data_IF_137171297590
#
_entry.id   IF_137171297590
#
_cell.length_a   1.000
_cell.length_b   1.000
_cell.length_c   1.000
_cell.angle_alpha   90.00
_cell.angle_beta   90.00
_cell.angle_gamma   90.00
#
_symmetry.space_group_name_H-M   'P 1'
#
loop_
_entity.id
_entity.type
_entity.pdbx_description
1 polymer ?
#
# COMPACT_ATOMS: atom_id res chain seq x y z
N UNK A 1 0.10 32.05 -3.38
CA UNK A 1 -0.59 30.71 -3.75
C UNK A 1 -2.29 31.05 -4.21
N UNK A 2 -2.03 30.05 -5.44
CA UNK A 2 -3.56 30.63 -6.80
C UNK A 2 -4.43 30.27 -5.50
N UNK A 3 -5.66 31.08 -5.77
CA UNK A 3 -7.05 30.15 -4.85
C UNK A 3 -7.37 29.00 -5.54
N UNK A 4 -7.99 27.98 -4.08
CA UNK A 4 -8.05 26.89 -4.26
C UNK A 4 -8.76 26.62 -5.23
N UNK A 5 -9.31 26.13 -6.09
CA UNK A 5 -10.39 25.51 -7.26
C UNK A 5 -11.82 25.78 -6.42
N UNK A 6 -12.94 26.17 -6.58
CA UNK A 6 -14.01 26.41 -5.63
C UNK A 6 -14.80 24.92 -5.79
N UNK A 7 -14.73 23.94 -5.35
CA UNK A 7 -15.40 22.30 -5.73
C UNK A 7 -16.60 22.64 -5.45
N UNK A 8 -17.43 23.29 -6.22
CA UNK A 8 -19.22 23.01 -5.92
C UNK A 8 -20.03 22.13 -5.46
N UNK A 9 -19.39 20.86 -5.76
CA UNK A 9 -20.04 19.88 -5.41
C UNK A 9 -19.49 18.63 -4.23
N UNK A 10 -18.05 18.84 -4.20
CA UNK A 10 -17.60 17.95 -2.69
C UNK A 10 -16.82 16.90 -2.58
N UNK A 11 -16.61 17.33 -3.81
CA UNK A 11 -15.41 16.13 -4.64
C UNK A 11 -14.05 16.06 -3.78
N UNK A 12 -13.41 17.37 -3.65
CA UNK A 12 -12.25 17.19 -2.99
C UNK A 12 -12.23 17.59 -1.31
N UNK A 13 -11.26 17.14 -0.71
CA UNK A 13 -11.40 17.15 0.61
C UNK A 13 -10.94 18.71 1.02
N UNK A 14 -11.35 19.40 2.17
CA UNK A 14 -11.52 20.61 2.49
C UNK A 14 -9.65 20.68 3.01
N UNK A 15 -9.06 21.68 2.05
CA UNK A 15 -7.47 22.24 2.66
C UNK A 15 -7.01 21.98 4.39
N UNK A 16 -8.09 22.65 5.26
CA UNK A 16 -7.69 23.00 6.11
C UNK A 16 -7.36 22.23 7.26
N UNK A 17 -7.55 20.55 6.76
CA UNK A 17 -7.27 19.17 7.67
C UNK A 17 -6.55 18.88 6.89
N UNK A 18 -5.01 18.49 7.03
CA UNK A 18 -4.00 17.45 6.35
C UNK A 18 -3.78 16.13 7.31
N UNK A 19 -3.34 15.18 6.88
CA UNK A 19 -2.82 14.25 7.29
C UNK A 19 -0.99 14.47 7.82
N UNK A 20 -0.39 14.06 8.60
CA UNK A 20 0.85 13.81 8.78
C UNK A 20 1.44 12.84 8.90
N UNK A 21 1.01 11.98 9.99
CA UNK A 21 1.28 10.03 9.13
C UNK A 21 0.03 9.59 9.83
N UNK A 22 0.48 8.17 9.56
CA UNK A 22 -0.47 6.96 9.48
C UNK A 22 0.24 6.06 10.05
N UNK A 23 -0.58 5.10 11.35
CA UNK A 23 -0.07 3.97 12.04
C UNK A 23 -1.50 2.89 11.03
N UNK A 24 -0.84 2.30 10.37
CA UNK A 24 -2.07 1.60 9.76
C UNK A 24 -1.37 -0.36 10.74
N UNK A 25 -2.52 -0.82 10.89
CA UNK A 25 -2.83 -2.38 11.32
C UNK A 25 -3.91 -3.14 10.32
N UNK A 26 -3.23 -3.98 9.57
CA UNK A 26 -4.17 -4.60 8.49
C UNK A 26 -4.28 -6.19 8.95
N UNK A 27 -5.63 -6.72 8.95
CA UNK A 27 -5.52 -8.30 9.02
C UNK A 27 -6.24 -8.78 8.27
N UNK A 28 -5.86 -9.48 7.23
CA UNK A 28 -6.34 -10.18 5.60
C UNK A 28 -6.54 -11.34 6.48
N UNK A 29 -7.77 -11.74 6.35
CA UNK A 29 -8.45 -13.15 6.26
C UNK A 29 -8.50 -14.06 4.79
N UNK A 30 -7.51 -14.48 4.55
CA UNK A 30 -6.95 -15.30 2.84
C UNK A 30 -8.37 -16.39 2.77
N UNK A 31 -8.45 -16.80 3.74
CA UNK A 31 -9.42 -18.00 4.07
C UNK A 31 -10.53 -17.37 3.39
N UNK A 32 -11.39 -16.60 4.13
CA UNK A 32 -12.99 -15.74 4.01
C UNK A 32 -12.84 -14.48 3.11
N UNK A 33 -11.23 -14.08 2.60
CA UNK A 33 -11.48 -12.78 1.65
C UNK A 33 -11.84 -12.06 2.18
N UNK A 34 -11.89 -11.68 3.49
CA UNK A 34 -12.18 -10.49 4.20
C UNK A 34 -10.90 -9.64 4.78
N UNK A 35 -10.87 -8.87 5.58
CA UNK A 35 -9.89 -8.11 6.76
C UNK A 35 -10.68 -7.12 7.45
N UNK A 36 -9.78 -6.81 8.60
CA UNK A 36 -10.13 -5.94 9.77
C UNK A 36 -8.99 -5.03 9.97
N UNK A 37 -9.27 -3.60 9.70
CA UNK A 37 -8.17 -2.61 9.78
C UNK A 37 -8.28 -1.69 10.67
N UNK A 38 -7.44 -1.06 11.49
CA UNK A 38 -7.41 -0.26 12.46
C UNK A 38 -6.31 0.87 11.61
N UNK A 39 -7.14 2.37 11.93
CA UNK A 39 -5.82 3.35 11.62
C UNK A 39 -6.07 4.43 12.85
N UNK A 40 -4.51 4.49 12.87
CA UNK A 40 -4.46 5.65 13.78
C UNK A 40 -3.51 6.86 12.71
N UNK A 41 -4.89 8.24 12.80
CA UNK A 41 -4.29 9.33 11.53
C UNK A 41 -3.81 10.50 12.63
N UNK A 42 -2.28 10.78 12.92
CA UNK A 42 -2.36 12.01 13.33
C UNK A 42 -1.99 13.30 11.92
N UNK A 43 -3.35 14.25 12.67
CA UNK A 43 -3.37 15.33 11.39
C UNK A 43 -3.61 16.39 12.35
N UNK A 44 -2.90 17.22 10.94
CA UNK A 44 -3.18 19.23 11.19
C UNK A 44 -4.32 19.77 10.99
N UNK A 45 -4.82 20.09 12.21
CA UNK A 45 -6.16 20.84 11.99
C UNK A 45 -5.97 22.62 11.96
N UNK A 46 -5.42 23.33 10.91
CA UNK A 46 -5.42 24.72 10.47
C UNK A 46 -6.22 25.76 11.39
N UNK A 47 -7.56 25.05 11.40
CA UNK A 47 -8.58 26.00 11.76
C UNK A 47 -9.61 25.00 12.51
N UNK A 48 -10.38 25.52 13.66
CA UNK A 48 -11.04 25.10 14.39
C UNK A 48 -12.56 24.49 13.36
N UNK A 49 -12.89 23.23 13.16
CA UNK A 49 -13.76 22.75 12.34
C UNK A 49 -14.89 22.10 13.29
N UNK A 50 -16.15 22.05 12.79
CA UNK A 50 -17.20 21.62 12.87
C UNK A 50 -17.18 20.21 12.47
N UNK A 51 -16.95 19.50 11.47
CA UNK A 51 -16.41 18.25 10.82
C UNK A 51 -14.83 18.03 10.30
N UNK A 52 -14.57 16.98 10.01
CA UNK A 52 -13.63 16.39 9.37
C UNK A 52 -13.81 15.20 7.97
N UNK A 53 -13.55 15.42 7.11
CA UNK A 53 -13.54 14.91 5.63
C UNK A 53 -12.74 13.87 5.19
N UNK A 54 -12.75 12.92 5.01
CA UNK A 54 -11.54 11.37 4.61
C UNK A 54 -12.36 10.72 3.65
N UNK A 55 -11.73 10.53 2.62
CA UNK A 55 -12.28 9.17 1.87
C UNK A 55 -12.63 7.98 2.21
N UNK A 56 -13.20 6.91 2.42
CA UNK A 56 -13.62 5.56 2.42
C UNK A 56 -14.69 5.19 1.59
N UNK A 57 -14.31 4.04 1.34
CA UNK A 57 -15.43 2.92 0.24
C UNK A 57 -15.48 1.75 0.19
N UNK A 58 -16.94 0.91 0.52
CA UNK A 58 -16.88 -0.51 1.11
C UNK A 58 -16.08 -0.84 1.92
N UNK A 59 -15.82 0.38 3.34
CA UNK A 59 -15.80 -0.28 4.26
C UNK A 59 -16.13 -0.46 5.24
N UNK A 60 -17.21 -1.13 6.50
CA UNK A 60 -17.55 -1.18 7.72
C UNK A 60 -17.26 -0.56 8.34
N UNK A 61 -17.39 0.65 8.79
CA UNK A 61 -16.63 1.62 9.74
C UNK A 61 -17.36 1.23 11.01
N UNK A 62 -16.39 0.55 12.16
CA UNK A 62 -16.97 0.32 13.42
C UNK A 62 -16.60 0.94 14.66
N UNK A 63 -16.05 2.06 14.75
CA UNK A 63 -16.04 2.91 15.89
C UNK A 63 -14.76 3.76 15.04
N UNK A 64 -14.71 5.17 15.64
CA UNK A 64 -14.30 6.75 15.24
C UNK A 64 -13.94 7.53 16.35
N UNK A 65 -12.79 7.52 16.86
CA UNK A 65 -12.27 8.76 17.65
C UNK A 65 -11.18 9.95 17.40
N UNK A 66 -11.44 10.93 18.11
CA UNK A 66 -10.38 11.88 17.95
C UNK A 66 -10.12 12.19 19.42
N UNK A 67 -8.75 12.20 19.85
CA UNK A 67 -8.19 12.30 20.72
C UNK A 67 -8.87 10.94 21.97
N UNK A 68 -8.71 10.14 21.37
CA UNK A 68 -9.49 9.31 22.40
C UNK A 68 -10.54 9.52 23.13
N UNK A 69 -11.58 10.18 22.13
CA UNK A 69 -13.35 10.64 22.57
C UNK A 69 -13.87 9.99 21.27
N UNK A 70 -14.99 9.17 22.06
CA UNK A 70 -15.57 8.76 20.26
C UNK A 70 -16.20 10.05 20.20
N UNK A 71 -16.45 9.57 18.54
CA UNK A 71 -17.10 11.06 17.29
C UNK A 71 -18.38 9.89 16.56
N UNK A 72 -19.20 10.69 16.04
CA UNK A 72 -20.13 10.37 15.35
C UNK A 72 -19.49 10.52 13.64
N UNK A 73 -19.99 9.04 13.30
CA UNK A 73 -19.49 9.58 12.01
C UNK A 73 -20.73 9.06 10.67
N UNK A 74 -21.17 9.60 9.61
CA UNK A 74 -21.75 9.50 8.47
C UNK A 74 -20.82 8.81 7.04
N UNK A 75 -21.43 8.33 6.42
CA UNK A 75 -20.83 8.53 5.31
C UNK A 75 -21.64 8.75 4.33
N UNK A 76 -21.05 9.50 2.93
CA UNK A 76 -21.43 10.09 1.80
C UNK A 76 -21.03 9.13 0.82
N UNK A 77 -21.89 8.18 0.47
CA UNK A 77 -21.19 6.89 -0.67
C UNK A 77 -21.61 8.08 -2.46
N UNK A 78 -21.79 8.95 -2.58
CA UNK A 78 -21.80 9.65 -3.42
C UNK A 78 -20.56 10.59 -4.19
N UNK A 79 -20.02 10.54 -2.75
CA UNK A 79 -18.29 11.01 -2.61
C UNK A 79 -17.22 10.54 -2.51
N UNK A 80 -17.69 9.30 -1.71
CA UNK A 80 -17.01 8.13 -1.03
C UNK A 80 -16.07 8.99 -0.12
N UNK A 81 -17.06 9.68 0.79
CA UNK A 81 -16.34 10.57 1.53
C UNK A 81 -16.91 10.14 3.33
N UNK A 82 -16.05 9.77 4.14
CA UNK A 82 -16.41 9.68 5.76
C UNK A 82 -16.67 11.01 6.43
N UNK A 83 -18.07 11.45 7.29
CA UNK A 83 -17.91 12.30 7.71
C UNK A 83 -17.59 12.35 9.07
N UNK A 84 -16.87 12.61 9.76
CA UNK A 84 -16.33 12.64 11.63
C UNK A 84 -16.73 14.01 12.00
N UNK A 85 -17.92 13.56 13.09
CA UNK A 85 -17.61 14.68 14.05
C UNK A 85 -18.04 14.65 15.21
N UNK A 86 -16.86 15.27 16.34
CA UNK A 86 -17.03 15.32 17.23
C UNK A 86 -18.64 15.22 18.21
N UNK A 87 -19.06 14.49 19.32
CA UNK A 87 -20.52 14.17 20.07
C UNK A 87 -20.45 16.14 20.86
N UNK A 88 -19.75 16.65 20.56
CA UNK A 88 -20.05 18.07 21.39
C UNK A 88 -18.55 18.43 21.25
N UNK A 89 -18.81 19.73 20.93
CA UNK A 89 -17.98 20.55 20.83
C UNK A 89 -17.60 21.00 18.96
N UNK A 90 -16.16 20.93 18.53
CA UNK A 90 -15.49 21.62 17.91
C UNK A 90 -14.44 20.72 17.53
N UNK A 91 -13.69 20.21 16.52
CA UNK A 91 -12.34 19.73 16.21
C UNK A 91 -11.28 21.03 16.44
N UNK A 92 -11.15 20.92 17.40
CA UNK A 92 -10.26 22.27 18.14
C UNK A 92 -8.75 22.64 16.93
N UNK A 93 -8.00 23.18 16.33
CA UNK A 93 -6.83 23.73 15.75
C UNK A 93 -5.73 23.24 16.51
N UNK A 94 -4.93 22.61 15.75
CA UNK A 94 -3.72 21.94 16.25
C UNK A 94 -3.28 20.61 15.60
N UNK A 95 -2.71 19.48 16.23
CA UNK A 95 -2.68 18.36 16.09
C UNK A 95 -3.04 17.49 16.79
N UNK A 96 -4.06 16.34 16.50
CA UNK A 96 -5.53 15.39 16.70
C UNK A 96 -5.21 14.02 16.49
N UNK A 97 -4.98 13.39 17.14
CA UNK A 97 -4.83 11.75 16.67
C UNK A 97 -6.43 11.41 16.53
N UNK A 98 -6.54 10.68 15.26
CA UNK A 98 -7.99 10.06 14.48
C UNK A 98 -7.74 8.58 15.18
N UNK A 99 -8.53 8.09 15.43
CA UNK A 99 -8.33 6.37 15.89
C UNK A 99 -9.81 6.01 14.63
N UNK A 100 -9.82 5.04 14.06
CA UNK A 100 -10.62 4.33 12.81
C UNK A 100 -10.92 2.82 13.01
N UNK A 101 -11.38 2.28 13.27
CA UNK A 101 -11.65 0.77 13.04
C UNK A 101 -12.87 0.20 12.20
N UNK A 102 -12.57 -0.93 11.73
CA UNK A 102 -13.10 -0.93 10.45
C UNK A 102 -12.71 -2.15 10.23
N UNK A 103 -13.55 -2.86 9.02
CA UNK A 103 -13.50 -3.94 8.09
C UNK A 103 -14.00 -3.66 6.79
N UNK A 104 -13.48 -4.81 5.80
CA UNK A 104 -13.69 -4.74 4.36
C UNK A 104 -13.37 -5.93 3.89
N UNK A 105 -13.59 -5.93 2.63
CA UNK A 105 -13.62 -7.08 1.45
C UNK A 105 -13.24 -7.22 0.43
N UNK A 106 -12.42 -8.15 0.24
CA UNK A 106 -11.31 -8.24 -1.18
C UNK A 106 -11.37 -9.15 -1.52
N UNK A 107 -12.75 -9.80 -1.99
CA UNK A 107 -13.28 -10.66 -2.49
C UNK A 107 -13.60 -10.55 -4.33
N UNK A 108 -13.50 -10.53 -5.92
CA UNK A 108 -14.11 -9.82 -6.72
C UNK A 108 -13.71 -8.87 -6.76
N UNK A 109 -12.23 -8.17 -6.47
CA UNK A 109 -11.61 -7.01 -6.82
C UNK A 109 -10.55 -7.22 -7.26
N UNK A 110 -9.82 -6.09 -8.31
CA UNK A 110 -8.79 -6.14 -8.82
C UNK A 110 -7.34 -5.04 -8.35
N UNK A 111 -8.76 -4.03 -7.30
CA UNK A 111 -8.24 -2.76 -6.75
C UNK A 111 -8.78 -2.59 -6.13
N UNK A 112 -7.82 -1.54 -4.88
CA UNK A 112 -7.79 -1.47 -3.14
C UNK A 112 -7.10 -2.76 -2.75
N UNK A 113 -7.65 -3.00 -1.46
CA UNK A 113 -6.50 -4.08 -1.06
C UNK A 113 -7.96 -5.46 -1.52
N UNK A 114 -6.74 -6.57 -2.11
CA UNK A 114 -7.66 -7.50 -3.25
C UNK A 114 -6.87 -9.02 -3.14
N UNK A 115 -7.99 -10.33 -3.16
CA UNK A 115 -7.91 -11.36 -3.14
C UNK A 115 -7.42 -11.84 -4.12
N UNK A 116 -6.20 -12.78 -4.46
CA UNK A 116 -5.67 -13.07 -5.69
C UNK A 116 -5.37 -14.55 -5.66
N UNK A 117 -5.17 -15.66 -6.54
CA UNK A 117 -4.89 -16.93 -5.79
C UNK A 117 -3.93 -17.55 -6.98
N UNK A 118 -2.98 -18.29 -6.80
CA UNK A 118 -2.08 -19.30 -8.43
C UNK A 118 -2.59 -20.25 -7.93
N UNK A 119 -2.06 -21.38 -8.79
CA UNK A 119 -2.11 -22.76 -8.52
C UNK A 119 -0.75 -23.44 -7.96
N UNK A 120 -1.12 -24.34 -7.03
CA UNK A 120 -0.16 -25.08 -6.49
C UNK A 120 0.54 -26.24 -6.80
N UNK A 121 1.63 -26.60 -6.50
CA UNK A 121 1.61 -28.15 -6.82
C UNK A 121 0.92 -29.10 -7.62
N UNK A 122 -0.23 -29.39 -6.78
CA UNK A 122 -1.19 -30.24 -6.38
C UNK A 122 -2.63 -29.96 -6.96
N UNK A 123 -2.59 -28.39 -7.90
CA UNK A 123 -3.68 -28.25 -8.43
C UNK A 123 -4.47 -27.16 -7.63
N UNK A 124 -3.82 -26.93 -6.16
CA UNK A 124 -4.54 -26.60 -5.01
C UNK A 124 -4.54 -25.03 -5.46
N UNK A 125 -5.85 -24.05 -4.80
CA UNK A 125 -5.78 -22.38 -5.30
C UNK A 125 -4.86 -22.09 -4.09
N UNK A 126 -3.57 -21.30 -4.01
CA UNK A 126 -2.93 -20.82 -3.22
C UNK A 126 -3.42 -19.73 -2.85
N UNK A 127 -3.38 -18.63 -1.85
CA UNK A 127 -4.57 -17.84 -1.48
C UNK A 127 -3.38 -16.47 -1.51
N UNK A 128 -3.05 -15.06 -1.80
CA UNK A 128 -2.64 -13.94 -1.86
C UNK A 128 -3.40 -12.56 -1.40
N UNK A 129 -3.49 -12.11 -0.42
CA UNK A 129 -3.62 -10.68 -0.72
C UNK A 129 -2.62 -9.72 -0.86
N UNK A 130 -3.06 -8.76 -2.01
CA UNK A 130 -2.11 -7.62 -2.63
C UNK A 130 -2.82 -6.37 -2.55
N UNK A 131 -2.42 -5.64 -3.26
CA UNK A 131 -2.86 -4.16 -3.09
C UNK A 131 -2.74 -3.27 -4.27
N UNK A 132 -3.83 -2.64 -4.67
CA UNK A 132 -3.49 -1.48 -6.31
C UNK A 132 -4.15 -0.59 -6.15
N UNK A 133 -3.70 0.81 -5.75
CA UNK A 133 -4.33 1.82 -4.86
C UNK A 133 -4.39 2.88 -6.21
N UNK A 134 -3.87 3.10 -6.91
CA UNK A 134 -3.94 4.36 -7.98
C UNK A 134 -5.11 4.32 -9.09
N UNK A 135 -6.07 4.76 -9.34
CA UNK A 135 -6.01 6.39 -8.72
C UNK A 135 -6.26 6.62 -7.49
N UNK A 136 -7.87 5.95 -6.83
CA UNK A 136 -8.44 6.42 -6.09
C UNK A 136 -8.85 5.11 -4.96
N UNK A 137 -8.04 4.55 -5.25
CA UNK A 137 -8.31 3.12 -4.48
C UNK A 137 -8.21 2.80 -3.16
N UNK A 138 -7.15 3.50 -2.48
CA UNK A 138 -6.50 3.24 -0.99
C UNK A 138 -7.63 3.02 -0.25
N UNK A 139 -8.23 4.24 -0.54
CA UNK A 139 -9.89 4.29 0.29
C UNK A 139 -10.64 3.00 0.52
N UNK A 140 -10.64 1.94 -0.17
CA UNK A 140 -11.23 0.66 -0.39
C UNK A 140 -10.49 -0.26 0.65
N UNK A 141 -9.24 0.48 0.79
CA UNK A 141 -8.12 -0.37 1.92
C UNK A 141 -8.17 0.11 3.21
N UNK A 142 -8.30 1.38 3.27
CA UNK A 142 -8.53 2.13 4.55
C UNK A 142 -8.97 3.47 4.34
N UNK A 143 -9.51 4.22 5.89
CA UNK A 143 -10.54 5.35 5.32
C UNK A 143 -9.12 6.42 5.66
N UNK A 144 -9.09 7.47 4.66
CA UNK A 144 -7.82 8.17 4.50
C UNK A 144 -8.06 9.77 3.41
N UNK A 145 -7.03 10.71 3.08
CA UNK A 145 -7.19 11.71 2.95
C UNK A 145 -6.42 11.26 1.30
N UNK A 146 -7.15 10.57 0.82
CA UNK A 146 -6.44 9.91 -0.67
C UNK A 146 -6.85 10.72 -1.38
N UNK A 147 -6.04 11.92 -1.75
CA UNK A 147 -5.63 12.63 -2.86
C UNK A 147 -4.16 13.02 -2.84
N UNK A 148 -3.48 13.17 -3.93
CA UNK A 148 -2.20 13.03 -4.28
C UNK A 148 -1.07 14.13 -3.44
N UNK A 149 -1.97 14.97 -3.50
CA UNK A 149 -1.04 16.49 -2.29
C UNK A 149 -1.43 16.15 -1.08
N UNK A 150 -2.07 15.48 -0.60
CA UNK A 150 -2.29 14.88 0.56
C UNK A 150 -0.92 14.03 2.02
N UNK A 151 0.11 14.27 0.95
CA UNK A 151 1.29 13.58 1.52
C UNK A 151 1.42 13.09 3.00
N UNK A 152 1.66 12.07 3.68
CA UNK A 152 2.14 11.90 5.16
C UNK A 152 3.37 10.77 5.23
N UNK A 153 3.88 10.41 6.39
CA UNK A 153 4.46 9.05 6.40
C UNK A 153 3.31 8.08 7.03
N UNK A 154 4.11 6.65 7.01
CA UNK A 154 3.43 5.41 7.12
C UNK A 154 4.09 4.71 7.78
N UNK A 155 3.21 4.29 8.88
CA UNK A 155 3.92 3.00 9.41
C UNK A 155 3.01 2.02 9.56
N UNK A 156 3.19 0.58 8.99
CA UNK A 156 2.36 -0.38 8.20
C UNK A 156 2.74 -1.89 9.20
N UNK A 157 1.69 -2.12 9.59
CA UNK A 157 1.84 -3.74 10.42
C UNK A 157 0.72 -4.03 9.60
N UNK A 158 1.15 -5.49 9.00
CA UNK A 158 0.47 -6.84 8.33
C UNK A 158 -0.10 -8.07 9.10
N UNK A 159 -1.11 -8.64 9.35
CA UNK A 159 -0.95 -9.93 10.38
C UNK A 159 -0.88 -10.67 8.74
N UNK A 160 0.53 -11.67 9.00
CA UNK A 160 0.16 -13.05 7.89
C UNK A 160 -0.11 -14.10 8.54
N UNK A 161 -0.81 -15.23 7.86
CA UNK A 161 -0.57 -16.55 8.59
C UNK A 161 0.43 -16.93 9.05
N UNK A 162 0.37 -17.78 10.36
CA UNK A 162 2.00 -18.63 11.09
C UNK A 162 2.13 -19.92 10.27
N UNK A 163 1.80 -19.90 9.07
CA UNK A 163 2.31 -21.40 8.17
C UNK A 163 2.60 -21.37 7.29
N UNK A 164 3.04 -21.97 6.60
CA UNK A 164 3.32 -22.42 5.01
C UNK A 164 4.04 -21.23 4.32
N UNK A 165 4.82 -21.01 5.08
CA UNK A 165 6.29 -19.94 4.83
C UNK A 165 5.65 -18.48 4.20
N UNK A 166 4.28 -18.32 4.60
CA UNK A 166 3.75 -16.78 4.40
C UNK A 166 4.40 -15.80 4.94
N UNK A 167 4.63 -14.70 4.36
CA UNK A 167 5.18 -13.43 4.59
C UNK A 167 4.15 -12.43 4.38
N UNK A 168 4.37 -11.33 5.00
CA UNK A 168 4.22 -9.62 4.46
C UNK A 168 4.92 -8.83 3.90
N UNK A 169 5.16 -8.04 2.68
CA UNK A 169 5.67 -7.15 2.40
C UNK A 169 4.80 -5.38 2.23
N UNK A 170 5.59 -5.07 1.77
CA UNK A 170 5.13 -3.56 2.60
C UNK A 170 6.23 -2.27 1.80
N UNK A 171 5.90 -0.89 1.75
CA UNK A 171 6.84 0.01 1.01
C UNK A 171 8.53 0.08 1.45
N UNK A 172 8.50 -0.61 3.60
CA UNK A 172 9.54 -0.64 3.81
C UNK A 172 10.34 -1.77 4.01
N UNK A 173 11.36 -1.65 4.77
CA UNK A 173 11.66 -3.04 5.29
C UNK A 173 11.20 -2.94 6.55
N UNK A 174 10.76 -4.45 6.76
CA UNK A 174 10.72 -5.25 7.88
C UNK A 174 11.55 -4.89 9.22
N UNK A 175 10.88 -4.30 9.96
CA UNK A 175 11.57 -3.65 11.72
C UNK A 175 11.40 -4.95 12.85
N UNK A 176 10.14 -5.93 12.53
CA UNK A 176 10.04 -7.16 14.10
C UNK A 176 8.46 -7.69 13.54
N UNK A 177 8.55 -8.66 14.21
CA UNK A 177 7.26 -9.41 14.03
C UNK A 177 7.00 -10.02 15.33
N UNK A 178 5.58 -9.71 15.94
CA UNK A 178 5.00 -10.25 17.08
C UNK A 178 3.67 -11.18 16.68
N UNK A 179 4.08 -12.37 17.53
CA UNK A 179 3.29 -13.23 17.11
C UNK A 179 1.82 -13.29 18.35
N UNK A 180 1.11 -13.55 17.26
CA UNK A 180 -0.36 -13.46 17.88
C UNK A 180 -1.23 -14.84 17.78
N UNK A 181 -2.82 -14.65 18.78
CA UNK A 181 -3.50 -15.76 18.04
C UNK A 181 -3.84 -15.98 17.02
N UNK A 182 -4.13 -14.87 15.90
CA UNK A 182 -4.14 -15.61 14.41
C UNK A 182 -3.56 -15.32 13.56
N UNK A 183 -1.76 -15.64 14.24
CA UNK A 183 -1.02 -15.66 12.84
C UNK A 183 0.64 -14.63 13.79
N UNK A 184 1.28 -14.27 12.40
CA UNK A 184 2.22 -12.67 12.74
C UNK A 184 2.19 -11.90 12.71
N UNK A 185 2.35 -10.61 13.51
CA UNK A 185 1.83 -9.55 12.98
C UNK A 185 3.20 -8.67 12.97
N UNK A 186 3.44 -8.95 11.32
CA UNK A 186 5.02 -7.91 10.77
C UNK A 186 4.62 -6.26 10.90
N UNK A 187 5.98 -6.00 11.64
CA UNK A 187 5.60 -4.59 11.68
C UNK A 187 7.28 -4.24 11.25
N UNK A 188 6.52 -2.70 9.77
CA UNK A 188 7.19 -2.07 9.15
C UNK A 188 8.05 -0.94 9.28
N UNK A 189 9.23 -0.61 9.12
CA UNK A 189 9.95 0.62 9.41
C UNK A 189 9.04 1.96 8.84
N UNK A 190 8.75 3.22 9.18
CA UNK A 190 7.80 4.36 9.00
C UNK A 190 8.92 4.83 7.78
N UNK A 191 7.62 5.22 6.63
CA UNK A 191 8.13 5.98 4.96
C UNK A 191 8.48 6.94 5.32
N UNK A 192 8.64 7.45 4.27
CA UNK A 192 9.18 8.96 3.99
C UNK A 192 7.35 9.51 3.59
N UNK A 193 7.74 11.11 3.65
CA UNK A 193 6.53 11.54 3.32
C UNK A 193 5.73 11.15 1.61
N UNK A 194 4.78 10.64 1.89
CA UNK A 194 4.68 9.75 0.36
C UNK A 194 3.03 10.06 0.18
N UNK A 195 2.27 10.03 -0.89
CA UNK A 195 0.98 9.78 -1.35
C UNK A 195 0.51 8.31 -0.95
N UNK A 196 -1.01 8.61 -0.65
CA UNK A 196 -1.89 7.50 -0.11
C UNK A 196 -1.58 6.16 -1.39
N UNK A 197 -1.87 6.57 -2.65
CA UNK A 197 -1.56 5.42 -3.92
C UNK A 197 -0.59 4.86 -4.15
N UNK A 198 0.46 5.07 -3.26
CA UNK A 198 2.22 4.91 -3.31
C UNK A 198 2.50 3.48 -2.01
N UNK A 199 1.24 3.74 -1.41
CA UNK A 199 0.92 2.51 -0.38
C UNK A 199 0.64 1.04 -0.58
N UNK A 200 1.74 -0.25 -0.47
CA UNK A 200 1.82 -1.52 -1.00
C UNK A 200 1.44 -2.31 0.41
N UNK A 201 0.37 -3.53 0.11
CA UNK A 201 0.52 -4.01 1.41
C UNK A 201 0.36 -5.75 0.70
N UNK A 202 1.43 -6.96 1.08
CA UNK A 202 1.01 -8.08 0.34
C UNK A 202 1.51 -9.11 1.58
N UNK A 203 0.26 -9.87 1.38
CA UNK A 203 0.52 -11.32 2.18
C UNK A 203 0.62 -11.98 1.29
N UNK A 204 1.64 -12.77 0.92
CA UNK A 204 1.93 -14.23 0.16
C UNK A 204 2.97 -15.04 0.77
N UNK A 205 3.29 -16.14 -0.02
CA UNK A 205 4.10 -17.06 0.03
C UNK A 205 5.22 -17.93 -1.12
N UNK A 206 5.37 -16.07 -1.56
CA UNK A 206 6.58 -15.92 -2.32
C UNK A 206 7.88 -15.78 -2.10
N UNK A 207 8.42 -16.26 -3.21
CA UNK A 207 10.13 -16.04 -2.76
C UNK A 207 10.76 -15.05 -3.76
N UNK A 208 12.35 -14.88 -3.07
CA UNK A 208 12.97 -14.12 -3.67
C UNK A 208 14.23 -14.37 -4.08
N UNK A 209 14.62 -13.75 -5.25
CA UNK A 209 16.42 -13.98 -5.48
C UNK A 209 16.77 -12.17 -5.38
N UNK A 210 18.02 -12.43 -5.04
CA UNK A 210 18.42 -11.24 -3.94
C UNK A 210 19.67 -10.49 -5.04
N UNK A 211 19.67 -9.26 -5.25
CA UNK A 211 20.96 -8.43 -5.80
C UNK A 211 21.03 -6.96 -5.05
N UNK A 212 21.66 -6.37 -5.50
CA UNK A 212 22.27 -4.79 -5.11
C UNK A 212 22.21 -4.29 -6.24
N UNK A 213 21.79 -2.57 -5.41
CA UNK A 213 22.03 -1.54 -6.77
C UNK A 213 23.19 -0.65 -5.84
N UNK A 214 23.79 -0.43 -6.86
CA UNK A 214 24.83 0.22 -6.38
C UNK A 214 24.92 2.25 -5.94
N UNK A 215 24.85 2.70 -5.37
CA UNK A 215 24.71 4.34 -5.05
C UNK A 215 25.94 4.60 -5.77
N UNK A 216 25.80 5.90 -5.96
CA UNK A 216 26.86 6.54 -6.50
C UNK A 216 28.30 6.97 -5.14
N UNK A 217 27.54 7.04 -4.03
CA UNK A 217 28.31 6.49 -2.61
C UNK A 217 28.80 5.88 -2.18
N UNK A 218 28.60 4.74 -2.79
CA UNK A 218 29.23 3.20 -2.49
C UNK A 218 28.42 2.59 -1.70
N UNK A 219 27.43 2.73 -1.63
CA UNK A 219 26.53 2.37 -0.77
C UNK A 219 25.78 1.40 -1.29
N UNK A 220 24.90 0.22 -1.05
CA UNK A 220 24.94 -0.79 -1.68
C UNK A 220 23.23 -1.01 -0.78
N UNK A 221 22.13 -0.89 -2.03
CA UNK A 221 20.57 -0.76 -1.58
C UNK A 221 20.00 -2.42 -1.97
N UNK A 222 20.00 -3.22 -1.03
CA UNK A 222 18.86 -4.46 -1.58
C UNK A 222 18.13 -4.44 -2.68
N UNK A 223 18.12 -4.99 -3.54
CA UNK A 223 16.91 -4.94 -5.15
C UNK A 223 16.58 -6.84 -4.64
N UNK A 224 15.34 -7.08 -4.65
CA UNK A 224 14.51 -8.52 -4.32
C UNK A 224 14.05 -8.63 -5.58
N UNK A 225 13.78 -9.77 -6.25
CA UNK A 225 13.03 -9.85 -7.34
C UNK A 225 11.85 -11.06 -7.06
N UNK A 226 10.37 -11.16 -6.38
CA UNK A 226 9.64 -11.60 -5.69
C UNK A 226 8.84 -12.50 -6.52
N UNK A 227 8.40 -13.92 -6.80
CA UNK A 227 7.80 -15.00 -7.58
C UNK A 227 7.11 -15.50 -6.64
N UNK A 228 5.90 -16.56 -7.45
CA UNK A 228 5.60 -17.40 -7.06
C UNK A 228 6.48 -18.82 -7.27
N UNK A 229 7.24 -19.70 -5.84
CA UNK A 229 8.40 -20.55 -6.26
C UNK A 229 8.43 -21.39 -6.93
N UNK A 230 7.45 -21.10 -7.98
CA UNK A 230 7.41 -22.26 -9.30
C UNK A 230 8.18 -21.27 -10.50
N UNK A 231 7.79 -20.17 -10.34
CA UNK A 231 8.44 -19.58 -11.25
C UNK A 231 10.07 -18.29 -11.18
N UNK A 232 10.50 -18.93 -9.78
CA UNK A 232 11.98 -18.10 -9.25
C UNK A 232 12.98 -17.94 -9.86
N UNK A 233 13.30 -19.08 -10.91
CA UNK A 233 13.86 -19.32 -11.85
C UNK A 233 13.69 -18.06 -13.16
N UNK A 234 12.45 -17.40 -13.06
CA UNK A 234 12.52 -16.23 -14.20
C UNK A 234 12.78 -14.90 -13.95
N UNK A 235 13.00 -14.81 -12.54
CA UNK A 235 13.97 -13.41 -11.73
C UNK A 235 14.79 -12.92 -12.16
N UNK A 236 15.68 -13.93 -12.87
CA UNK A 236 17.43 -13.74 -12.61
C UNK A 236 17.65 -12.35 -13.48
N UNK A 237 16.81 -12.40 -14.89
CA UNK A 237 16.75 -11.11 -15.76
C UNK A 237 16.19 -9.98 -15.61
N UNK A 238 15.36 -9.79 -14.71
CA UNK A 238 14.72 -8.91 -13.84
C UNK A 238 15.51 -8.12 -12.81
N UNK A 239 15.95 -8.96 -12.38
CA UNK A 239 17.27 -8.71 -10.87
C UNK A 239 18.42 -7.93 -11.46
N UNK A 240 18.94 -8.34 -12.92
CA UNK A 240 19.89 -7.78 -13.75
C UNK A 240 20.00 -6.28 -14.17
N UNK A 241 17.93 -6.40 -15.02
CA UNK A 241 18.13 -5.13 -15.68
C UNK A 241 17.40 -4.14 -14.62
N UNK A 242 16.95 -4.44 -13.56
CA UNK A 242 16.45 -3.70 -12.22
C UNK A 242 17.61 -2.92 -11.94
N UNK A 243 18.80 -3.82 -11.63
CA UNK A 243 19.92 -3.10 -10.83
C UNK A 243 20.62 -1.94 -11.80
N UNK A 244 20.62 -2.14 -13.03
CA UNK A 244 21.18 -1.69 -13.94
C UNK A 244 20.19 -0.46 -14.37
N UNK A 245 19.30 -0.46 -14.16
CA UNK A 245 18.44 0.90 -14.78
C UNK A 245 18.55 1.88 -13.55
N UNK A 246 18.63 0.94 -12.44
CA UNK A 246 18.36 1.93 -11.29
C UNK A 246 19.88 2.48 -10.81
N UNK A 247 20.72 2.04 -11.25
CA UNK A 247 22.47 2.51 -11.32
C UNK A 247 22.43 3.43 -12.00
N UNK A 248 21.82 3.33 -13.25
CA UNK A 248 21.88 4.58 -14.39
C UNK A 248 21.06 6.07 -14.26
N UNK A 249 20.06 5.54 -13.57
CA UNK A 249 19.31 6.81 -12.69
C UNK A 249 19.72 7.32 -12.15
N UNK A 250 20.23 6.97 -10.94
CA UNK A 250 20.94 7.28 -9.75
C UNK A 250 21.73 8.35 -10.34
N UNK A 251 22.83 8.15 -11.33
CA UNK A 251 23.89 8.89 -11.77
C UNK A 251 23.56 9.59 -12.52
N UNK A 252 22.33 9.47 -13.59
CA UNK A 252 21.52 10.46 -14.37
C UNK A 252 20.88 11.71 -14.02
N UNK A 253 20.52 11.38 -12.88
CA UNK A 253 19.45 12.16 -12.04
C UNK A 253 20.46 13.16 -11.03
N UNK A 254 21.79 12.43 -10.44
CA UNK A 254 22.49 12.41 -9.21
C UNK A 254 22.19 12.89 -8.48
N UNK A 255 20.52 12.17 -8.19
CA UNK A 255 20.26 11.65 -7.13
C UNK A 255 19.79 10.08 -6.33
N UNK A 256 20.50 9.97 -5.04
CA UNK A 256 20.65 8.65 -4.89
C UNK A 256 19.27 8.24 -4.39
N UNK A 257 18.76 6.88 -4.85
CA UNK A 257 17.78 5.99 -3.98
C UNK A 257 17.49 6.57 -2.75
N UNK A 258 16.26 7.05 -2.27
CA UNK A 258 16.19 7.44 -1.35
C UNK A 258 15.47 6.60 -0.23
N UNK A 259 15.29 5.17 -0.61
CA UNK A 259 14.58 4.04 -0.02
C UNK A 259 15.90 3.02 0.90
N UNK A 260 15.63 2.03 1.65
CA UNK A 260 16.93 1.40 2.07
C UNK A 260 16.59 -0.23 1.57
N UNK A 261 15.62 0.04 0.64
CA UNK A 261 15.20 -1.37 -0.29
C UNK A 261 14.54 -1.14 -1.20
N UNK A 262 14.53 -1.74 -2.74
CA UNK A 262 13.79 -1.97 -3.75
C UNK A 262 13.31 -3.45 -3.88
N UNK A 263 12.13 -3.34 -3.80
CA UNK A 263 11.35 -4.70 -4.15
C UNK A 263 10.42 -4.89 -5.54
N UNK A 264 10.30 -5.86 -6.33
CA UNK A 264 10.19 -6.10 -6.91
C UNK A 264 9.10 -7.24 -7.61
N UNK A 265 7.76 -7.14 -7.79
CA UNK A 265 6.86 -8.47 -7.54
C UNK A 265 5.87 -8.63 -8.33
N UNK A 266 5.96 -9.81 -8.78
CA UNK A 266 5.29 -10.63 -9.77
C UNK A 266 3.97 -10.83 -9.54
N UNK A 267 2.97 -10.66 -9.77
CA UNK A 267 1.74 -10.58 -9.32
C UNK A 267 0.73 -11.42 -10.10
N UNK A 268 0.13 -12.74 -9.77
CA UNK A 268 -0.45 -13.52 -10.92
C UNK A 268 -1.99 -12.54 -12.04
N UNK A 269 -2.89 -11.79 -10.80
CA UNK A 269 -3.75 -11.33 -10.83
C UNK A 269 -3.76 -9.73 -11.42
N UNK A 270 -3.25 -8.86 -12.05
CA UNK A 270 -2.76 -8.14 -12.22
C UNK A 270 -3.20 -6.83 -13.61
N UNK A 271 -4.59 -5.62 -12.71
CA UNK A 271 -4.37 -5.61 -13.97
C UNK A 271 -3.97 -4.42 -14.58
N UNK A 272 -3.12 -3.77 -13.90
CA UNK A 272 -2.27 -3.10 -15.01
C UNK A 272 -0.83 -3.49 -15.37
N UNK A 273 -0.05 -3.46 -16.30
CA UNK A 273 1.31 -3.81 -16.49
C UNK A 273 2.61 -3.44 -15.39
N UNK A 274 2.63 -2.77 -14.51
CA UNK A 274 3.06 -2.54 -13.52
C UNK A 274 2.21 -1.15 -12.27
N UNK A 275 2.80 -1.20 -11.83
CA UNK A 275 2.70 -0.45 -10.35
C UNK A 275 3.75 0.28 -10.01
N UNK A 276 4.12 1.86 -9.68
CA UNK A 276 5.60 2.50 -8.92
C UNK A 276 5.07 2.47 -7.60
N UNK A 277 4.69 1.64 -6.89
CA UNK A 277 4.82 1.56 -4.92
C UNK A 277 6.19 1.77 -4.86
N UNK A 278 6.23 2.83 -3.97
CA UNK A 278 7.51 3.41 -3.42
C UNK A 278 8.63 2.20 -2.76
N UNK A 279 9.50 1.39 -3.06
CA UNK A 279 9.86 0.60 -2.58
C UNK A 279 9.17 -1.00 -2.60
N UNK A 280 8.29 -1.35 -3.16
CA UNK A 280 7.40 -2.90 -3.54
C UNK A 280 7.02 -2.14 -5.06
N UNK A 281 7.60 -1.88 -5.78
CA UNK A 281 6.80 -2.42 -7.01
C UNK A 281 6.28 -3.50 -8.08
N UNK A 282 5.17 -3.34 -8.27
CA UNK A 282 3.99 -4.88 -8.47
C UNK A 282 4.27 -4.60 -10.05
N UNK A 283 4.08 -5.74 -10.37
CA UNK A 283 4.05 -5.96 -11.89
C UNK A 283 3.15 -7.28 -12.10
N UNK A 284 2.25 -7.55 -13.48
CA UNK A 284 1.91 -8.34 -14.06
C UNK A 284 2.85 -9.52 -14.09
N UNK A 285 3.49 -10.89 -13.81
CA UNK A 285 3.81 -11.93 -14.32
C UNK A 285 4.46 -11.83 -15.70
N UNK A 286 3.45 -11.45 -16.60
CA UNK A 286 4.62 -11.37 -18.14
C UNK A 286 5.38 -10.19 -18.25
N UNK A 287 5.46 -8.92 -17.34
CA UNK A 287 5.57 -8.05 -17.53
C UNK A 287 7.79 -7.98 -16.93
N UNK A 288 7.20 -8.66 -15.95
CA UNK A 288 8.94 -8.99 -14.99
C UNK A 288 9.27 -10.37 -15.35
N UNK A 289 8.87 -11.94 -15.24
CA UNK A 289 9.23 -12.45 -15.18
C UNK A 289 9.82 -12.74 -16.90
N UNK A 290 10.85 -13.58 -17.11
CA UNK A 290 11.40 -13.67 -18.67
C UNK A 290 12.19 -15.43 -18.54
N UNK A 291 12.03 -16.22 -19.66
CA UNK A 291 12.04 -17.23 -19.87
C UNK A 291 12.50 -17.36 -21.63
N UNK A 292 13.89 -18.11 -21.02
CA UNK A 292 14.52 -17.70 -22.57
C UNK A 292 14.47 -18.94 -23.57
N UNK A 293 13.27 -19.67 -23.29
CA UNK A 293 12.82 -20.44 -24.37
C UNK A 293 11.59 -20.19 -24.79
N UNK A 294 10.85 -19.20 -24.17
CA UNK A 294 9.67 -18.87 -24.65
C UNK A 294 9.39 -17.74 -24.47
N UNK A 295 10.25 -16.86 -24.22
CA UNK A 295 10.10 -15.55 -23.93
C UNK A 295 10.63 -14.91 -25.60
N UNK A 296 10.08 -14.24 -26.27
CA UNK A 296 10.37 -13.19 -27.21
C UNK A 296 10.43 -12.24 -27.08
N UNK A 297 11.80 -11.27 -28.26
CA UNK A 297 11.96 -9.80 -27.94
C UNK A 297 10.51 -8.86 -28.15
N UNK A 298 9.55 -9.27 -29.58
CA UNK A 298 8.17 -8.76 -29.40
C UNK A 298 7.03 -8.80 -28.08
N UNK A 299 6.99 -9.74 -27.67
CA UNK A 299 6.40 -9.41 -26.13
C UNK A 299 7.05 -8.53 -25.00
N UNK A 300 8.01 -7.76 -25.05
CA UNK A 300 8.67 -7.16 -23.98
C UNK A 300 8.93 -5.91 -24.57
N UNK A 301 9.14 -5.88 -25.60
CA UNK A 301 9.21 -4.35 -26.30
C UNK A 301 8.05 -3.25 -27.13
N UNK A 302 7.15 -4.26 -27.17
CA UNK A 302 5.66 -3.75 -27.68
C UNK A 302 4.47 -3.02 -26.71
N UNK A 303 4.99 -2.35 -25.56
CA UNK A 303 3.87 -1.25 -24.60
C UNK A 303 4.89 -0.82 -23.49
N UNK A 304 5.80 0.26 -24.38
CA UNK A 304 6.42 1.22 -23.84
C UNK A 304 5.07 2.05 -24.57
#
# INVERSE_FOLDING_TARGET
>A
MPPTPIDPEGYRLPSHIKPDSYNLSLSPNLKDGTFKGEVDIKVNVREDSSEMRIHSKGLTIKSVSIDGKSANFTENTAYEVLIIKLRQGMISKGLRDVRIVYEGDMKNRIVGLYASSYPGKDGSKIPIATSKFEPTYARQAFPCFDEPNMKAKYTVNILRPNVDNYIALSNMPQKGETPTENGVMVHFAESKYMSTYLSCFIVCDFISNNGVIKSEGGELIPLRVFSTPAQINKTAFALDVGSSVMEYFIKYFGIPYPLPKLDLIAIPDFISGAMEHWGLVTFRETALLFDNKISSAKKYAARG
#
